data_IF_566621252668
#
_entry.id   IF_566621252668
#
_cell.length_a   1.000
_cell.length_b   1.000
_cell.length_c   1.000
_cell.angle_alpha   90.00
_cell.angle_beta   90.00
_cell.angle_gamma   90.00
#
_symmetry.space_group_name_H-M   'P 1'
#
loop_
_entity.id
_entity.type
_entity.pdbx_description
1 polymer ?
#
# COMPACT_ATOMS: atom_id res chain seq x y z
N UNK A 1 -20.86 -52.30 -11.37
CA UNK A 1 -20.35 -51.08 -10.04
C UNK A 1 -19.91 -50.52 -9.48
N UNK A 2 -18.70 -51.23 -9.45
CA UNK A 2 -17.54 -50.34 -8.40
C UNK A 2 -16.83 -49.48 -9.32
N UNK A 3 -16.67 -49.85 -10.81
CA UNK A 3 -16.23 -48.40 -11.57
C UNK A 3 -17.09 -47.41 -12.09
N UNK A 4 -18.32 -47.44 -11.53
CA UNK A 4 -19.17 -46.63 -11.82
C UNK A 4 -18.69 -45.39 -10.06
N UNK A 5 -18.91 -46.16 -9.61
CA UNK A 5 -18.86 -45.86 -8.06
C UNK A 5 -17.59 -44.75 -7.61
N UNK A 6 -16.56 -45.31 -8.08
CA UNK A 6 -15.45 -44.43 -8.08
C UNK A 6 -15.61 -43.69 -8.81
N UNK A 7 -15.77 -43.06 -10.01
CA UNK A 7 -16.07 -42.03 -10.64
C UNK A 7 -17.09 -40.70 -10.27
N UNK A 8 -18.45 -41.70 -10.32
CA UNK A 8 -18.95 -40.73 -9.00
C UNK A 8 -18.26 -39.81 -7.67
N UNK A 9 -17.99 -40.87 -7.60
CA UNK A 9 -16.74 -40.33 -5.79
C UNK A 9 -15.90 -39.21 -6.52
N UNK A 10 -15.08 -39.60 -7.00
CA UNK A 10 -14.41 -38.62 -8.29
C UNK A 10 -14.95 -37.19 -8.60
N UNK A 11 -15.82 -37.19 -9.35
CA UNK A 11 -16.47 -36.17 -9.68
C UNK A 11 -17.35 -35.71 -8.12
N UNK A 12 -17.74 -35.95 -7.31
CA UNK A 12 -17.95 -35.43 -5.95
C UNK A 12 -17.14 -34.83 -5.77
N UNK A 13 -15.68 -35.39 -5.34
CA UNK A 13 -14.60 -34.57 -4.96
C UNK A 13 -14.41 -33.67 -5.52
N UNK A 14 -14.06 -33.18 -7.11
CA UNK A 14 -13.56 -32.06 -7.79
C UNK A 14 -15.24 -31.05 -7.44
N UNK A 15 -16.32 -31.26 -7.30
CA UNK A 15 -17.15 -30.40 -6.92
C UNK A 15 -16.68 -29.69 -5.68
N UNK A 16 -16.18 -30.55 -4.63
CA UNK A 16 -16.45 -29.84 -3.58
C UNK A 16 -14.70 -28.80 -2.98
N UNK A 17 -14.25 -29.18 -3.79
CA UNK A 17 -12.94 -27.77 -3.89
C UNK A 17 -13.70 -26.37 -3.97
N UNK A 18 -13.47 -26.01 -3.17
CA UNK A 18 -13.43 -24.37 -2.50
C UNK A 18 -12.53 -23.84 -2.86
N UNK A 19 -12.25 -22.18 -3.40
CA UNK A 19 -11.20 -21.27 -3.88
C UNK A 19 -10.87 -21.13 -2.53
N UNK A 20 -9.40 -21.09 -2.50
CA UNK A 20 -9.08 -20.40 -0.84
C UNK A 20 -8.40 -18.88 -1.54
N UNK A 21 -9.01 -19.04 -0.31
CA UNK A 21 -8.85 -17.49 -0.30
C UNK A 21 -7.82 -16.74 0.36
N UNK A 22 -6.51 -16.76 -0.47
CA UNK A 22 -5.54 -15.70 -0.23
C UNK A 22 -5.70 -14.38 -0.05
N UNK A 23 -5.15 -14.15 1.41
CA UNK A 23 -5.03 -12.37 2.22
C UNK A 23 -4.07 -12.16 0.96
N UNK A 24 -4.26 -10.55 -0.38
CA UNK A 24 -3.37 -10.02 -0.60
C UNK A 24 -2.61 -8.92 0.83
N UNK A 25 -1.54 -9.88 0.10
CA UNK A 25 -0.19 -9.14 0.95
C UNK A 25 -0.29 -7.13 0.65
N UNK A 26 0.33 -6.41 2.02
CA UNK A 26 0.15 -5.22 2.04
C UNK A 26 1.09 -4.31 -0.01
N UNK A 27 0.62 -3.54 -0.27
CA UNK A 27 0.89 -3.12 -1.48
C UNK A 27 1.84 -1.83 -1.17
N UNK A 28 2.01 -1.48 0.01
CA UNK A 28 2.74 -0.12 0.62
C UNK A 28 3.68 -0.90 1.93
N UNK A 29 4.93 0.04 1.69
CA UNK A 29 6.28 -0.46 2.13
C UNK A 29 6.81 0.80 2.70
N UNK A 30 7.41 0.95 4.06
CA UNK A 30 7.86 2.35 4.51
C UNK A 30 9.21 1.65 4.63
N UNK A 31 10.08 1.95 4.42
CA UNK A 31 11.62 2.33 4.66
C UNK A 31 12.32 3.04 5.29
N UNK A 32 12.68 2.81 6.43
CA UNK A 32 13.75 4.16 7.20
C UNK A 32 14.72 3.74 7.93
N UNK A 33 15.75 4.70 7.73
CA UNK A 33 16.78 4.50 8.45
C UNK A 33 17.26 5.46 9.10
N UNK A 34 17.32 4.88 10.59
CA UNK A 34 17.96 6.34 12.04
C UNK A 34 18.96 6.88 11.53
N UNK A 35 18.61 8.22 11.43
CA UNK A 35 19.96 9.28 11.44
C UNK A 35 20.66 9.60 12.93
N UNK A 36 20.01 9.18 14.14
CA UNK A 36 20.16 9.22 15.00
C UNK A 36 19.20 8.65 16.19
N UNK A 37 19.17 8.70 17.62
CA UNK A 37 18.41 8.23 18.39
C UNK A 37 16.76 8.97 18.24
N UNK A 38 16.60 10.23 17.46
CA UNK A 38 15.66 10.71 17.45
C UNK A 38 15.10 11.21 15.99
N UNK A 39 15.75 10.94 15.09
CA UNK A 39 15.39 11.09 14.11
C UNK A 39 15.40 10.00 12.44
N UNK A 40 14.69 9.83 11.98
CA UNK A 40 14.36 9.02 10.91
C UNK A 40 14.54 9.43 9.53
N UNK A 41 15.14 9.03 8.31
CA UNK A 41 15.14 9.25 7.22
C UNK A 41 14.53 8.27 6.53
N UNK A 42 13.85 8.14 5.22
CA UNK A 42 13.58 6.79 4.35
C UNK A 42 12.55 7.65 3.18
N UNK A 43 12.30 6.19 2.67
CA UNK A 43 10.92 6.35 1.63
C UNK A 43 9.84 5.42 1.81
N UNK A 44 8.76 6.01 1.12
CA UNK A 44 7.42 5.72 1.46
C UNK A 44 7.23 4.69 -0.07
N UNK A 45 6.74 3.56 -0.58
CA UNK A 45 6.63 3.54 -1.59
C UNK A 45 4.58 3.11 -1.58
N UNK A 46 4.17 3.84 -2.31
CA UNK A 46 2.86 3.30 -2.52
C UNK A 46 2.48 2.83 -3.69
N UNK A 47 1.96 1.76 -4.03
CA UNK A 47 0.79 1.54 -5.04
C UNK A 47 -0.02 2.90 -6.01
N UNK A 48 0.02 2.99 -7.26
CA UNK A 48 -1.04 4.29 -7.31
C UNK A 48 -1.99 3.92 -6.98
N UNK A 49 -2.47 2.78 -7.59
CA UNK A 49 -4.03 2.35 -7.32
C UNK A 49 -4.57 2.58 -5.93
N UNK A 50 -4.11 2.59 -5.07
CA UNK A 50 -4.08 2.60 -3.69
C UNK A 50 -4.17 4.02 -3.61
N UNK A 51 -3.47 5.03 -4.09
CA UNK A 51 -3.75 6.40 -4.28
C UNK A 51 -4.66 6.96 -5.13
N UNK A 52 -5.21 6.37 -6.02
CA UNK A 52 -6.75 6.70 -6.92
C UNK A 52 -7.68 6.99 -5.95
N UNK A 53 -7.71 6.13 -4.93
CA UNK A 53 -9.13 6.08 -4.07
C UNK A 53 -9.00 7.61 -3.38
N UNK A 54 -8.28 8.09 -3.72
CA UNK A 54 -8.36 9.63 -3.14
C UNK A 54 -7.96 10.55 -3.69
N UNK A 55 -7.29 10.67 -4.57
CA UNK A 55 -6.43 11.61 -5.66
C UNK A 55 -6.61 10.69 -6.73
N UNK A 56 -7.17 11.91 -7.63
CA UNK A 56 -7.73 11.59 -9.40
C UNK A 56 -6.53 11.30 -9.98
N UNK A 57 -5.76 11.09 -10.47
CA UNK A 57 -4.75 10.98 -11.92
C UNK A 57 -4.98 11.23 -12.85
N UNK A 58 -5.98 10.60 -13.33
CA UNK A 58 -6.39 10.47 -14.73
C UNK A 58 -6.95 11.75 -15.10
N UNK A 59 -6.15 12.90 -16.04
CA UNK A 59 -6.15 14.13 -16.07
C UNK A 59 -6.72 14.33 -17.38
N UNK A 60 -6.61 13.44 -18.25
CA UNK A 60 -7.33 13.86 -19.50
C UNK A 60 -8.50 13.00 -20.14
N UNK A 61 -8.85 11.46 -18.92
CA UNK A 61 -9.29 11.38 -19.13
C UNK A 61 -9.86 9.98 -20.27
N UNK A 62 -8.22 9.56 -20.36
CA UNK A 62 -7.94 8.73 -21.65
C UNK A 62 -8.01 7.43 -20.99
N UNK A 63 -8.29 6.74 -19.55
CA UNK A 63 -8.11 5.98 -18.88
C UNK A 63 -6.74 4.69 -18.98
N UNK A 64 -5.90 5.85 -18.89
CA UNK A 64 -4.41 5.48 -19.11
C UNK A 64 -3.87 6.30 -17.82
N UNK A 65 -2.79 6.26 -17.12
CA UNK A 65 -2.39 7.07 -15.94
C UNK A 65 -0.72 7.27 -16.24
N UNK A 66 -0.36 8.29 -16.67
CA UNK A 66 1.04 8.69 -17.11
C UNK A 66 1.24 9.45 -15.90
N UNK A 67 3.09 9.37 -15.83
CA UNK A 67 4.12 9.87 -14.98
C UNK A 67 3.87 11.08 -14.82
N UNK A 68 3.57 11.75 -15.56
CA UNK A 68 3.27 13.30 -15.67
C UNK A 68 2.14 13.90 -14.84
N UNK A 69 1.05 13.08 -15.27
CA UNK A 69 0.06 13.15 -14.36
C UNK A 69 -0.47 12.95 -12.74
N UNK A 70 0.69 11.80 -12.81
CA UNK A 70 0.76 11.40 -11.42
C UNK A 70 1.85 13.11 -10.40
N UNK A 71 2.74 12.98 -11.29
CA UNK A 71 4.15 13.93 -10.77
C UNK A 71 2.73 15.65 -10.41
N UNK A 72 2.27 15.91 -11.40
CA UNK A 72 1.51 16.92 -11.42
C UNK A 72 0.05 17.25 -10.41
N UNK A 73 0.24 16.12 -9.48
CA UNK A 73 -0.54 15.98 -8.30
C UNK A 73 0.50 15.63 -7.23
N UNK A 74 2.08 15.98 -7.45
CA UNK A 74 2.70 15.75 -6.20
C UNK A 74 1.89 16.29 -5.07
N UNK A 75 1.98 18.02 -4.91
CA UNK A 75 1.20 18.17 -3.37
C UNK A 75 0.03 17.75 -2.31
N UNK A 76 -0.88 17.16 -3.66
CA UNK A 76 -1.74 16.40 -3.08
C UNK A 76 -1.56 15.07 -2.73
N UNK A 77 -0.68 14.25 -3.50
CA UNK A 77 0.38 12.92 -3.06
C UNK A 77 0.88 13.86 -1.56
N UNK A 78 1.69 15.07 -1.35
CA UNK A 78 2.27 14.63 -0.17
C UNK A 78 1.23 15.41 0.76
N UNK A 79 0.50 15.49 0.67
CA UNK A 79 -0.86 16.27 2.04
C UNK A 79 -1.18 15.12 2.36
N UNK A 80 -1.69 14.27 1.42
CA UNK A 80 -2.65 13.05 1.92
C UNK A 80 -1.54 11.59 2.63
N UNK A 81 -0.48 11.67 2.05
CA UNK A 81 0.38 10.96 2.75
C UNK A 81 0.64 11.43 4.00
N UNK A 82 1.22 12.70 4.42
CA UNK A 82 1.61 13.07 5.52
C UNK A 82 0.34 13.19 6.64
N UNK A 83 -1.02 13.86 5.96
CA UNK A 83 -1.65 13.57 6.87
C UNK A 83 -2.17 11.80 7.44
N UNK A 84 -1.83 11.22 6.42
CA UNK A 84 -2.42 9.42 6.98
C UNK A 84 -1.39 8.94 8.15
N UNK A 85 -0.59 9.56 7.85
CA UNK A 85 0.85 8.96 8.87
C UNK A 85 0.72 9.48 10.60
N UNK A 86 0.61 8.84 11.40
CA UNK A 86 0.88 8.98 12.85
C UNK A 86 1.92 7.85 13.55
N UNK A 87 2.69 8.73 13.98
CA UNK A 87 3.73 8.18 14.88
C UNK A 87 3.65 8.15 16.56
N UNK A 88 4.17 6.91 16.98
CA UNK A 88 3.76 6.92 18.47
C UNK A 88 5.20 6.76 18.84
N UNK A 89 5.60 7.22 20.07
CA UNK A 89 6.82 6.94 20.76
C UNK A 89 6.29 5.93 21.98
N UNK A 90 6.88 4.43 21.98
CA UNK A 90 6.72 3.74 22.95
C UNK A 90 6.88 4.16 24.46
N UNK A 91 7.87 5.17 24.17
CA UNK A 91 8.57 5.49 25.66
C UNK A 91 8.02 6.96 26.14
N UNK A 92 7.09 7.75 25.34
CA UNK A 92 6.38 8.57 26.10
C UNK A 92 5.80 8.18 27.17
N UNK A 93 5.69 9.01 28.12
CA UNK A 93 5.09 9.17 29.37
C UNK A 93 4.22 10.06 29.51
N UNK A 94 3.79 10.69 28.69
CA UNK A 94 2.36 11.68 28.32
C UNK A 94 2.07 12.16 25.94
N UNK A 95 0.80 11.93 26.36
CA UNK A 95 0.34 12.55 25.05
C UNK A 95 0.78 13.79 24.67
N UNK A 96 1.14 14.62 25.18
CA UNK A 96 2.02 16.33 25.30
C UNK A 96 3.26 15.98 24.64
N UNK A 97 3.94 15.04 25.00
CA UNK A 97 5.32 14.62 24.79
C UNK A 97 5.78 14.39 23.02
N UNK A 98 5.75 15.43 22.63
CA UNK A 98 6.37 15.61 21.34
C UNK A 98 5.85 14.70 20.17
N UNK A 99 4.41 15.03 19.36
CA UNK A 99 3.93 14.41 17.99
C UNK A 99 5.39 14.66 17.48
N UNK A 100 5.77 13.40 16.63
CA UNK A 100 6.42 13.01 15.64
C UNK A 100 6.45 14.04 14.42
N UNK A 101 7.25 15.11 14.33
CA UNK A 101 6.91 15.59 13.16
C UNK A 101 7.47 15.10 11.80
N UNK A 102 6.36 14.90 11.08
CA UNK A 102 6.43 14.18 9.31
C UNK A 102 6.55 15.71 7.98
N UNK A 103 8.13 15.20 7.74
CA UNK A 103 8.52 16.21 7.02
C UNK A 103 8.66 15.43 5.31
N UNK A 104 8.37 16.03 4.15
CA UNK A 104 9.09 14.95 2.70
C UNK A 104 9.18 16.63 1.50
N UNK A 105 10.28 16.57 1.49
CA UNK A 105 10.68 17.23 -0.01
C UNK A 105 11.38 16.48 -0.82
N UNK A 106 11.82 15.24 -1.05
CA UNK A 106 11.99 14.62 -2.02
C UNK A 106 11.24 14.34 -3.27
N UNK A 107 11.96 14.71 -4.27
CA UNK A 107 11.12 13.96 -5.51
C UNK A 107 9.98 12.54 -5.64
N UNK A 108 9.31 12.32 -5.96
CA UNK A 108 8.44 11.29 -6.19
C UNK A 108 9.71 10.42 -7.49
N UNK A 109 9.39 9.05 -7.47
CA UNK A 109 10.05 8.16 -7.98
C UNK A 109 8.98 6.89 -8.66
N UNK A 110 9.29 6.19 -9.09
CA UNK A 110 8.81 4.85 -10.33
C UNK A 110 10.01 4.26 -9.49
N UNK A 111 9.18 2.90 -8.30
CA UNK A 111 10.25 1.73 -8.38
C UNK A 111 10.67 1.04 -9.30
N UNK A 112 11.96 0.51 -9.20
CA UNK A 112 12.23 -0.10 -10.75
C UNK A 112 12.44 -1.35 -10.43
N UNK A 113 11.91 -1.74 -9.05
CA UNK A 113 11.65 -3.23 -8.92
C UNK A 113 11.51 -4.94 -10.19
#
# INVERSE_FOLDING_TARGET
MKIFIRHLLCGVCLFLVSTAQAHQLSTSYITLDATNDSQFTGSWQINVTDLEQQIAFDLNQDGDIAWHEITAKHSAISDFVLTSLTAKSTTAKSIDEQACAFSSSAPLQLDSH
#
